data_IF_437145372622
#
_entry.id   IF_437145372622
#
_cell.length_a   1.000
_cell.length_b   1.000
_cell.length_c   1.000
_cell.angle_alpha   90.00
_cell.angle_beta   90.00
_cell.angle_gamma   90.00
#
_symmetry.space_group_name_H-M   'P 1'
#
loop_
_entity.id
_entity.type
_entity.pdbx_description
1 polymer ?
#
# COMPACT_ATOMS: atom_id res chain seq x y z
N UNK A 1 14.08 -6.73 -13.99
CA UNK A 1 15.38 -6.30 -12.74
C UNK A 1 15.04 -6.28 -11.19
N UNK A 2 15.29 -6.96 -10.30
CA UNK A 2 14.94 -7.07 -8.72
C UNK A 2 14.64 -5.72 -8.19
N UNK A 3 14.03 -5.71 -7.33
CA UNK A 3 13.60 -4.45 -6.67
C UNK A 3 14.77 -3.78 -5.70
N UNK A 4 15.44 -2.82 -5.67
CA UNK A 4 16.62 -2.75 -4.65
C UNK A 4 16.50 -3.17 -3.17
N UNK A 5 17.02 -2.94 -3.12
CA UNK A 5 17.65 -4.78 -1.76
C UNK A 5 17.07 -4.05 -0.09
N UNK A 6 17.15 -2.87 -0.70
CA UNK A 6 16.64 -2.28 1.10
C UNK A 6 15.43 -1.91 1.32
N UNK A 7 14.30 -1.69 0.20
CA UNK A 7 13.15 -1.65 0.31
C UNK A 7 12.63 -3.06 -0.31
N UNK A 8 13.09 -4.15 -1.18
CA UNK A 8 13.01 -5.53 -0.87
C UNK A 8 13.15 -6.16 0.45
N UNK A 9 13.58 -5.74 1.27
CA UNK A 9 14.11 -6.08 2.44
C UNK A 9 12.69 -5.86 3.62
N UNK A 10 12.89 -4.40 3.26
CA UNK A 10 11.52 -3.88 4.00
C UNK A 10 10.38 -4.54 3.67
N UNK A 11 9.83 -4.28 2.24
CA UNK A 11 8.56 -5.34 2.07
C UNK A 11 8.52 -6.71 2.37
N UNK A 12 9.81 -7.54 2.05
CA UNK A 12 9.89 -9.03 2.86
C UNK A 12 9.60 -9.10 4.10
N UNK A 13 9.62 -7.96 5.07
CA UNK A 13 10.14 -8.50 6.76
C UNK A 13 8.60 -7.60 6.92
N UNK A 14 7.73 -6.80 6.13
CA UNK A 14 6.44 -6.39 6.21
C UNK A 14 5.53 -7.58 6.07
N UNK A 15 5.80 -8.38 5.19
CA UNK A 15 5.26 -9.52 4.56
C UNK A 15 5.34 -10.91 5.35
N UNK A 16 6.60 -11.17 6.00
CA UNK A 16 6.54 -12.63 6.56
C UNK A 16 5.95 -12.90 8.14
N UNK A 17 5.45 -11.73 8.75
CA UNK A 17 5.06 -11.91 9.85
C UNK A 17 3.60 -12.86 10.38
N UNK A 18 2.52 -12.68 9.48
CA UNK A 18 1.30 -13.74 9.41
C UNK A 18 0.67 -13.51 11.12
N UNK A 19 -0.44 -12.63 11.47
CA UNK A 19 -1.55 -12.64 12.20
C UNK A 19 -3.28 -12.23 11.65
N UNK A 20 -4.49 -12.68 11.32
CA UNK A 20 -5.64 -11.77 10.77
C UNK A 20 -6.34 -11.20 11.50
N UNK A 21 -7.64 -10.31 10.76
CA UNK A 21 -9.10 -9.73 10.59
C UNK A 21 -9.00 -8.57 10.25
N UNK A 22 -9.82 -8.48 8.84
CA UNK A 22 -11.10 -7.31 8.32
C UNK A 22 -12.06 -7.71 7.67
N UNK A 23 -13.16 -7.26 8.22
CA UNK A 23 -14.66 -7.75 8.07
C UNK A 23 -15.13 -6.69 7.75
N UNK A 24 -14.99 -5.12 7.09
CA UNK A 24 -15.53 -3.90 6.92
C UNK A 24 -15.13 -3.25 5.39
N UNK A 25 -14.41 -3.50 5.12
CA UNK A 25 -13.80 -3.19 3.78
C UNK A 25 -14.67 -4.05 2.38
N UNK A 26 -15.09 -4.89 2.67
CA UNK A 26 -14.99 -6.08 1.50
C UNK A 26 -15.81 -5.43 0.28
N UNK A 27 -17.01 -4.44 0.36
CA UNK A 27 -18.60 -4.30 -0.61
C UNK A 27 -17.23 -3.31 -1.63
N UNK A 28 -16.62 -2.38 -1.17
CA UNK A 28 -15.84 -1.64 -2.81
C UNK A 28 -15.19 -2.74 -3.40
N UNK A 29 -14.37 -3.76 -2.83
CA UNK A 29 -13.67 -4.64 -3.73
C UNK A 29 -14.51 -5.34 -4.41
N UNK A 30 -15.37 -5.92 -3.83
CA UNK A 30 -16.69 -6.61 -5.09
C UNK A 30 -16.94 -5.91 -5.84
N UNK A 31 -17.08 -4.64 -6.05
CA UNK A 31 -17.25 -4.30 -7.69
C UNK A 31 -15.88 -4.29 -8.60
N UNK A 32 -14.79 -4.89 -8.19
CA UNK A 32 -14.05 -5.17 -9.01
C UNK A 32 -13.98 -6.35 -9.57
N UNK A 33 -12.93 -6.28 -10.63
CA UNK A 33 -12.63 -7.84 -11.42
C UNK A 33 -12.50 -8.53 -10.42
N UNK A 34 -12.99 -10.12 -10.33
CA UNK A 34 -11.97 -11.01 -9.43
C UNK A 34 -11.84 -12.38 -10.31
N UNK A 35 -10.46 -12.31 -10.63
CA UNK A 35 -9.03 -11.71 -9.48
C UNK A 35 -8.95 -10.22 -9.60
N UNK A 36 -8.33 -9.75 -8.82
CA UNK A 36 -7.91 -8.45 -9.35
C UNK A 36 -6.75 -8.24 -10.60
N UNK A 37 -6.95 -7.14 -11.67
CA UNK A 37 -5.62 -7.01 -12.33
C UNK A 37 -4.75 -6.76 -11.98
N UNK A 38 -3.23 -6.94 -13.08
CA UNK A 38 -1.68 -6.81 -12.95
C UNK A 38 -1.60 -5.06 -13.08
N UNK A 39 -0.90 -4.93 -12.13
CA UNK A 39 -0.68 -3.31 -12.51
C UNK A 39 0.38 -3.04 -13.76
N UNK A 40 -0.31 -1.91 -14.41
CA UNK A 40 0.44 -1.69 -15.65
C UNK A 40 1.83 -0.95 -14.99
N UNK A 41 1.55 -0.66 -14.09
CA UNK A 41 2.97 0.30 -13.48
C UNK A 41 4.06 -0.26 -12.55
N UNK A 42 3.58 -1.63 -12.52
CA UNK A 42 4.67 -2.76 -11.16
C UNK A 42 5.71 -3.07 -12.27
N UNK A 43 5.69 -3.25 -13.58
CA UNK A 43 7.25 -3.73 -14.21
C UNK A 43 8.17 -2.54 -14.26
N UNK A 44 7.81 -1.23 -14.43
CA UNK A 44 8.68 -0.08 -14.37
C UNK A 44 8.60 1.04 -12.56
N UNK A 45 8.13 -0.08 -11.89
CA UNK A 45 8.21 0.79 -10.71
C UNK A 45 9.58 1.19 -10.32
N UNK A 46 9.76 2.60 -10.09
CA UNK A 46 10.63 3.33 -9.70
C UNK A 46 10.37 3.46 -7.97
N UNK A 47 11.60 3.29 -7.38
CA UNK A 47 12.09 3.19 -5.93
C UNK A 47 12.51 4.63 -5.83
N UNK A 48 12.16 5.39 -4.97
CA UNK A 48 13.26 6.68 -4.79
C UNK A 48 14.40 6.24 -4.03
N UNK A 49 15.58 7.00 -4.30
CA UNK A 49 16.64 6.62 -3.29
C UNK A 49 16.76 8.13 -2.09
N UNK A 50 15.64 8.21 -1.44
CA UNK A 50 15.14 9.13 -0.63
C UNK A 50 15.62 8.96 0.81
N UNK A 51 16.16 7.75 1.12
CA UNK A 51 16.70 7.33 2.81
C UNK A 51 15.92 7.06 3.66
N UNK A 52 14.13 7.15 2.94
CA UNK A 52 12.81 6.52 3.70
C UNK A 52 12.81 4.97 3.52
N UNK A 53 13.54 4.55 4.52
CA UNK A 53 13.05 3.29 5.42
C UNK A 53 12.01 3.24 5.78
N UNK A 54 11.17 2.29 5.43
CA UNK A 54 10.40 1.72 6.10
C UNK A 54 10.73 0.28 7.08
N UNK A 55 10.17 0.90 8.86
CA UNK A 55 10.74 0.28 9.82
C UNK A 55 10.24 -1.15 9.97
N UNK A 56 10.73 -2.22 9.97
CA UNK A 56 10.46 -3.56 10.02
C UNK A 56 9.37 -4.39 11.29
N UNK A 57 9.61 -3.31 12.10
CA UNK A 57 8.67 -3.40 13.26
C UNK A 57 7.20 -2.73 12.60
N UNK A 58 6.20 -3.61 13.03
CA UNK A 58 4.63 -3.27 12.28
C UNK A 58 4.19 -2.23 13.47
N UNK A 59 4.78 -2.36 14.46
CA UNK A 59 4.25 -1.45 15.59
C UNK A 59 4.79 0.14 15.81
N UNK A 60 5.91 -0.04 14.98
CA UNK A 60 6.46 1.37 14.52
C UNK A 60 5.33 2.36 13.07
N UNK A 61 4.62 1.61 13.06
CA UNK A 61 3.81 2.40 11.65
C UNK A 61 2.70 3.23 12.06
N UNK A 62 3.02 4.53 11.52
CA UNK A 62 2.09 5.61 11.87
C UNK A 62 1.79 6.30 10.18
N UNK A 63 1.31 6.88 10.08
CA UNK A 63 0.37 7.62 9.10
C UNK A 63 1.30 8.86 9.45
N UNK A 64 1.95 9.72 8.40
CA UNK A 64 3.00 10.45 8.66
C UNK A 64 1.72 11.81 8.53
N UNK A 65 1.05 11.83 8.23
CA UNK A 65 -0.19 13.07 8.18
C UNK A 65 -1.15 13.26 9.60
N UNK A 66 -1.36 12.32 10.15
CA UNK A 66 -2.47 11.94 11.03
C UNK A 66 -2.06 11.15 12.47
N UNK A 67 -1.11 10.82 12.20
CA UNK A 67 -0.15 9.79 13.02
C UNK A 67 -1.16 8.60 13.46
N UNK A 68 -1.94 7.92 12.89
CA UNK A 68 -2.67 6.77 13.21
C UNK A 68 -2.43 5.52 12.63
N UNK A 69 -2.07 4.43 13.29
CA UNK A 69 -1.36 3.24 13.33
C UNK A 69 -2.41 2.31 12.89
N UNK A 70 -3.62 2.53 11.99
CA UNK A 70 -4.59 1.46 11.80
C UNK A 70 -4.76 1.76 10.96
N UNK A 71 -5.41 1.52 9.68
CA UNK A 71 -5.86 1.31 8.07
C UNK A 71 -4.50 2.11 7.28
N UNK A 72 -3.32 1.73 7.45
CA UNK A 72 -2.60 2.22 6.42
C UNK A 72 -1.96 1.88 5.28
N UNK A 73 -1.05 3.04 4.56
CA UNK A 73 -0.97 2.13 2.81
C UNK A 73 0.60 2.80 3.02
N UNK A 74 1.46 2.24 2.33
CA UNK A 74 2.90 2.25 2.21
C UNK A 74 2.76 2.25 0.65
N UNK A 75 3.31 3.93 0.29
CA UNK A 75 3.48 3.85 -1.39
C UNK A 75 4.84 3.27 -1.43
N UNK A 76 4.54 2.32 -2.97
CA UNK A 76 6.03 1.50 -3.19
C UNK A 76 6.92 2.20 -3.63
N UNK A 77 6.89 3.35 -3.94
CA UNK A 77 8.00 4.16 -4.84
C UNK A 77 8.81 5.04 -3.73
N UNK A 78 7.77 5.92 -2.85
CA UNK A 78 8.69 6.62 -1.92
C UNK A 78 8.85 6.53 -0.56
N UNK A 79 8.05 5.00 0.20
CA UNK A 79 8.62 4.22 1.50
C UNK A 79 7.29 5.38 2.27
N UNK A 80 6.52 6.22 1.90
CA UNK A 80 5.58 6.74 2.39
C UNK A 80 4.17 6.14 3.16
N UNK A 81 4.16 6.44 4.18
CA UNK A 81 3.12 5.48 4.97
C UNK A 81 2.03 6.79 4.99
N UNK A 82 1.08 6.44 4.45
CA UNK A 82 -0.12 7.57 4.61
C UNK A 82 -1.81 6.93 5.04
N UNK A 83 -2.56 7.11 6.04
CA UNK A 83 -3.87 6.61 6.29
C UNK A 83 -4.60 6.42 5.05
N UNK A 84 -5.56 5.32 5.33
CA UNK A 84 -6.48 4.99 4.31
C UNK A 84 -7.34 5.81 3.93
N UNK A 85 -8.03 5.73 2.95
CA UNK A 85 -9.01 7.00 2.43
C UNK A 85 -10.22 7.69 3.25
N UNK A 86 -10.61 8.56 3.65
CA UNK A 86 -12.11 9.13 4.08
C UNK A 86 -12.84 8.92 3.63
N UNK A 87 -14.16 8.59 4.46
CA UNK A 87 -15.59 8.08 3.75
C UNK A 87 -16.21 9.51 3.91
N UNK A 88 -17.36 9.35 2.70
CA UNK A 88 -18.47 10.96 3.02
C UNK A 88 -18.99 10.79 4.09
N UNK A 89 -18.90 9.73 5.17
CA UNK A 89 -19.80 10.37 6.79
C UNK A 89 -18.81 11.03 7.69
N UNK A 90 -17.26 10.75 7.20
CA UNK A 90 -16.57 11.30 8.12
C UNK A 90 -15.51 10.06 9.10
N UNK A 91 -15.67 8.80 8.55
CA UNK A 91 -15.43 7.84 9.09
C UNK A 91 -14.42 7.38 7.88
N UNK A 92 -13.39 5.90 8.23
CA UNK A 92 -12.68 5.66 7.36
C UNK A 92 -11.00 6.11 7.60
N UNK A 93 -9.93 6.42 6.91
CA UNK A 93 -8.62 7.19 7.50
C UNK A 93 -8.65 8.68 7.13
N UNK A 94 -7.49 9.22 7.21
CA UNK A 94 -6.63 10.10 6.91
C UNK A 94 -6.73 10.91 5.49
N UNK A 95 -6.69 10.02 4.62
CA UNK A 95 -6.74 10.30 3.37
C UNK A 95 -5.21 10.37 3.25
N UNK A 96 -4.37 10.11 4.05
CA UNK A 96 -2.96 10.86 3.91
C UNK A 96 -2.01 9.86 2.80
N UNK A 97 -2.57 8.37 2.20
CA UNK A 97 -1.63 8.02 0.93
C UNK A 97 -1.93 8.67 -0.08
N UNK A 98 -3.78 9.01 -0.54
CA UNK A 98 -3.95 10.00 -1.69
C UNK A 98 -3.43 10.90 -1.67
N UNK A 99 -3.43 11.76 -0.46
CA UNK A 99 -2.68 12.79 -0.72
C UNK A 99 -1.39 13.38 -0.72
N UNK A 100 -0.47 12.33 -0.14
CA UNK A 100 1.14 11.81 -0.65
C UNK A 100 0.79 11.64 -2.45
N UNK A 101 -0.28 10.81 -2.85
CA UNK A 101 0.31 10.93 -4.24
C UNK A 101 -0.83 11.87 -5.22
N UNK A 102 -1.43 13.08 -4.89
CA UNK A 102 -1.51 14.43 -5.05
C UNK A 102 -0.57 15.79 -4.79
N UNK A 103 0.19 14.92 -4.14
CA UNK A 103 1.76 15.59 -3.31
C UNK A 103 2.79 15.98 -4.60
N UNK A 104 2.63 14.42 -4.30
CA UNK A 104 3.92 14.67 -5.83
C UNK A 104 3.77 14.68 -6.81
N UNK A 105 2.53 15.04 -7.28
CA UNK A 105 2.28 15.38 -8.84
C UNK A 105 1.66 14.02 -9.54
N UNK A 106 1.25 13.06 -8.79
CA UNK A 106 0.48 11.67 -9.60
C UNK A 106 1.95 10.76 -10.06
N UNK A 107 2.63 11.19 -9.47
CA UNK A 107 3.81 9.91 -10.26
C UNK A 107 3.75 8.69 -9.69
N UNK A 108 3.55 8.68 -8.30
CA UNK A 108 3.47 7.48 -7.68
C UNK A 108 2.26 6.94 -7.11
N UNK A 109 1.68 5.45 -8.05
CA UNK A 109 0.02 5.66 -8.00
C UNK A 109 0.11 4.19 -7.29
N UNK A 110 1.22 3.19 -6.85
CA UNK A 110 0.83 2.01 -6.34
C UNK A 110 0.83 1.95 -4.60
N UNK A 111 0.06 1.56 -3.96
CA UNK A 111 0.05 1.63 -2.32
C UNK A 111 -0.72 0.51 -1.91
N UNK A 112 0.18 -0.21 -1.11
CA UNK A 112 -0.05 -2.07 -0.17
C UNK A 112 -0.71 -1.45 0.66
N UNK A 113 -1.89 -2.11 1.27
CA UNK A 113 -2.53 -1.69 2.54
C UNK A 113 -1.26 -2.56 3.79
N UNK A 114 -0.63 -1.75 4.28
CA UNK A 114 -0.09 -2.17 5.97
C UNK A 114 -0.97 -2.74 6.87
N UNK A 115 -1.21 -3.90 6.75
CA UNK A 115 -2.72 -4.39 7.68
C UNK A 115 -2.28 -5.86 8.29
N UNK A 116 -1.87 -5.70 9.59
CA UNK A 116 -1.65 -6.98 10.30
C UNK A 116 -1.06 -7.53 9.72
N UNK A 117 -0.37 -8.81 10.87
CA UNK A 117 0.65 -9.27 10.39
C UNK A 117 -0.10 -10.46 9.77
N UNK A 118 -0.83 -11.44 9.13
CA UNK A 118 -0.72 -12.40 8.53
C UNK A 118 -2.43 -12.00 7.17
N UNK A 119 -1.27 -11.72 6.51
CA UNK A 119 -1.42 -11.52 4.86
C UNK A 119 -0.12 -12.62 4.09
N UNK A 120 -0.52 -13.75 3.85
CA UNK A 120 -0.49 -14.37 3.04
C UNK A 120 0.27 -12.98 1.73
N UNK A 121 1.03 -13.04 0.74
CA UNK A 121 1.87 -11.92 0.20
C UNK A 121 0.60 -11.52 -1.13
N UNK A 122 -0.06 -13.12 -1.48
CA UNK A 122 -1.03 -12.97 -2.50
C UNK A 122 -2.35 -12.68 -1.86
N UNK A 123 -2.38 -12.34 -0.65
CA UNK A 123 -3.75 -11.35 -0.05
C UNK A 123 -3.41 -10.29 0.10
N UNK A 124 -2.29 -9.35 -0.18
CA UNK A 124 -2.20 -7.98 0.72
C UNK A 124 -3.13 -7.42 -0.44
N UNK A 125 -3.84 -6.24 0.32
CA UNK A 125 -4.85 -5.79 -0.20
C UNK A 125 -3.30 -4.07 -1.19
N UNK A 126 -3.54 -4.20 -2.59
CA UNK A 126 -2.47 -3.54 -3.74
C UNK A 126 -3.50 -2.92 -4.02
N UNK A 127 -3.72 -1.32 -4.19
CA UNK A 127 -4.32 -0.34 -4.73
C UNK A 127 -3.54 0.61 -5.94
N UNK A 128 -4.35 1.26 -6.89
CA UNK A 128 -3.30 2.03 -7.42
C UNK A 128 -4.58 3.25 -7.84
N UNK A 129 -3.91 4.70 -7.40
CA UNK A 129 -4.86 5.84 -7.83
C UNK A 129 -4.36 6.40 -9.17
N UNK A 130 -3.78 5.50 -10.48
CA UNK A 130 -4.03 5.98 -11.81
C UNK A 130 -5.06 6.27 -12.31
N UNK A 131 -5.23 7.32 -12.90
CA UNK A 131 -6.69 7.52 -13.23
C UNK A 131 -7.04 6.04 -14.31
N UNK A 132 -6.33 5.61 -15.31
CA UNK A 132 -6.13 4.62 -16.50
C UNK A 132 -6.00 3.06 -15.61
N UNK A 133 -6.10 3.03 -13.89
CA UNK A 133 -5.97 1.66 -13.06
C UNK A 133 -6.53 2.46 -11.65
N UNK A 134 -7.28 2.50 -11.55
CA UNK A 134 -7.92 3.30 -10.33
C UNK A 134 -8.65 2.32 -9.44
N UNK A 135 -8.13 1.54 -8.60
CA UNK A 135 -9.24 0.20 -8.53
C UNK A 135 -7.84 -0.63 -7.53
N UNK A 136 -8.11 -1.85 -6.73
CA UNK A 136 -7.51 -2.81 -6.47
C UNK A 136 -6.81 -3.94 -7.74
N UNK A 137 -5.65 -4.13 -7.22
CA UNK A 137 -4.64 -4.88 -8.16
C UNK A 137 -4.03 -5.73 -7.72
N UNK A 138 -3.35 -6.66 -8.24
CA UNK A 138 -2.55 -7.64 -8.28
C UNK A 138 -0.92 -6.83 -8.40
N UNK A 139 0.03 -6.59 -7.60
CA UNK A 139 1.69 -6.50 -8.20
C UNK A 139 2.16 -7.88 -7.80
N UNK A 140 2.77 -8.26 -8.84
CA UNK A 140 3.39 -9.51 -9.22
C UNK A 140 5.03 -9.42 -8.68
N UNK A 141 5.63 -10.62 -7.95
CA UNK A 141 6.82 -9.85 -6.98
C UNK A 141 7.27 -9.32 -5.86
N UNK A 142 6.12 -8.79 -5.18
CA UNK A 142 5.56 -8.26 -4.25
C UNK A 142 6.79 -8.55 -2.57
N UNK A 143 7.28 -9.94 -3.35
CA UNK A 143 7.85 -10.85 -2.26
C UNK A 143 9.01 -11.56 -3.26
N UNK A 144 9.88 -11.09 -3.31
CA UNK A 144 11.42 -11.75 -4.03
C UNK A 144 12.37 -11.19 -3.36
#
# INVERSE_FOLDING_TARGET
GGLPFHVAESAESVVRHAGAEVRSDVEVWKMHEDPPPVSKYAEGLEVLENGVGVDPDPKSWKCGKSGDTTNLWLNLSTGYIGGGRRNWDGSGGSNGALDHYNETGKKYPLVVKLGTIDADVDSIDCFSYAPDEDGPLKIPHLSK
#
